data_IF_965180615436
#
_entry.id   IF_965180615436
#
_cell.length_a   1.000
_cell.length_b   1.000
_cell.length_c   1.000
_cell.angle_alpha   90.00
_cell.angle_beta   90.00
_cell.angle_gamma   90.00
#
_symmetry.space_group_name_H-M   'P 1'
#
loop_
_entity.id
_entity.type
_entity.pdbx_description
1 polymer ?
#
# COMPACT_ATOMS: atom_id res chain seq x y z
N UNK A 1 4.46 -11.77 12.05
CA UNK A 1 5.93 -11.37 11.23
C UNK A 1 5.89 -11.10 9.78
N UNK A 2 6.18 -10.90 8.80
CA UNK A 2 6.81 -10.64 7.65
C UNK A 2 6.41 -11.81 7.45
N UNK A 3 7.14 -13.37 7.70
CA UNK A 3 6.98 -14.75 6.96
C UNK A 3 5.47 -14.94 7.63
N UNK A 4 5.15 -14.56 8.61
CA UNK A 4 3.63 -15.11 8.44
C UNK A 4 2.41 -14.34 7.63
N UNK A 5 2.85 -12.90 7.28
CA UNK A 5 2.40 -12.27 6.20
C UNK A 5 2.30 -13.24 4.94
N UNK A 6 3.52 -13.43 4.59
CA UNK A 6 3.70 -14.35 3.29
C UNK A 6 2.80 -15.39 3.35
N UNK A 7 3.13 -16.48 4.39
CA UNK A 7 1.98 -17.54 4.48
C UNK A 7 0.52 -17.31 4.53
N UNK A 8 -0.03 -16.25 4.98
CA UNK A 8 -1.51 -16.37 4.51
C UNK A 8 -1.79 -15.12 3.11
N UNK A 9 -0.46 -15.03 2.40
CA UNK A 9 -0.87 -14.59 0.94
C UNK A 9 -0.50 -15.55 0.01
N UNK A 10 -0.05 -16.32 0.35
CA UNK A 10 0.39 -17.84 -0.47
C UNK A 10 -0.82 -18.73 0.01
N UNK A 11 -1.59 -18.63 0.70
CA UNK A 11 -3.14 -19.31 1.22
C UNK A 11 -4.32 -18.59 0.69
N UNK A 12 -4.08 -17.35 0.76
CA UNK A 12 -5.13 -16.61 0.04
C UNK A 12 -5.44 -16.89 -1.43
N UNK A 13 -3.84 -16.95 -2.12
CA UNK A 13 -4.04 -17.25 -3.49
C UNK A 13 -4.32 -19.05 -4.06
N UNK A 14 -3.86 -19.46 -3.00
CA UNK A 14 -4.49 -21.17 -2.91
C UNK A 14 -5.52 -21.65 -2.96
N UNK A 15 -6.42 -20.77 -1.89
CA UNK A 15 -7.86 -20.59 -2.02
C UNK A 15 -9.22 -19.43 -2.99
N UNK A 16 -7.84 -19.45 -4.12
CA UNK A 16 -8.71 -17.92 -5.24
C UNK A 16 -9.27 -16.62 -4.56
N UNK A 17 -8.91 -16.41 -3.34
CA UNK A 17 -8.93 -15.13 -2.79
C UNK A 17 -7.88 -13.88 -2.77
N UNK A 18 -8.54 -13.34 -3.35
CA UNK A 18 -7.21 -11.82 -3.77
C UNK A 18 -6.72 -10.76 -2.31
N UNK A 19 -5.76 -10.95 -1.77
CA UNK A 19 -5.10 -10.08 -0.84
C UNK A 19 -5.26 -9.07 -1.01
N UNK A 20 -4.98 -7.99 0.08
CA UNK A 20 -4.76 -7.03 0.29
C UNK A 20 -3.71 -7.10 1.21
N UNK A 21 -2.33 -7.06 1.17
CA UNK A 21 -1.03 -6.79 1.73
C UNK A 21 -1.06 -5.87 2.24
N UNK A 22 -0.93 -5.34 3.56
CA UNK A 22 -0.22 -4.41 3.93
C UNK A 22 1.21 -4.43 4.76
N UNK A 23 1.63 -2.82 4.18
CA UNK A 23 3.25 -3.06 4.65
C UNK A 23 3.36 -1.25 5.10
N UNK A 24 4.23 -0.95 6.08
CA UNK A 24 4.18 0.50 6.61
C UNK A 24 5.45 -0.11 7.88
N UNK A 25 6.06 1.32 7.99
CA UNK A 25 6.81 1.35 9.14
C UNK A 25 6.86 2.34 10.05
N UNK A 26 7.36 1.82 11.11
CA UNK A 26 7.42 2.68 12.24
C UNK A 26 7.76 4.50 12.23
N UNK A 27 7.70 5.32 13.16
CA UNK A 27 7.97 6.38 12.95
C UNK A 27 9.82 7.00 13.54
N UNK A 28 10.08 5.84 14.20
CA UNK A 28 11.79 5.50 14.27
C UNK A 28 12.05 5.11 13.32
N UNK A 29 11.86 4.14 12.50
CA UNK A 29 12.19 3.89 11.03
C UNK A 29 12.30 4.93 10.14
N UNK A 30 11.05 5.91 10.09
CA UNK A 30 11.20 7.10 9.62
C UNK A 30 12.45 7.62 9.23
N UNK A 31 12.19 8.05 11.05
CA UNK A 31 13.60 9.53 11.54
C UNK A 31 14.53 8.85 11.18
N UNK A 32 15.06 7.48 11.55
CA UNK A 32 16.03 6.88 10.90
C UNK A 32 16.88 6.96 9.25
N UNK A 33 15.78 7.46 8.80
CA UNK A 33 16.29 7.14 6.99
C UNK A 33 16.54 5.97 6.69
N UNK A 34 15.76 4.45 7.04
CA UNK A 34 15.78 3.03 6.94
C UNK A 34 14.66 2.93 6.06
N UNK A 35 13.24 3.37 6.38
CA UNK A 35 11.69 3.51 6.05
C UNK A 35 11.78 2.66 4.39
N UNK A 36 12.47 3.23 3.49
CA UNK A 36 11.91 2.81 2.23
C UNK A 36 13.09 1.34 2.04
N UNK A 37 13.98 0.82 3.17
CA UNK A 37 14.76 -0.64 3.11
C UNK A 37 13.51 -1.53 3.74
N UNK A 38 13.27 -1.04 4.67
CA UNK A 38 12.27 -1.39 5.67
C UNK A 38 10.66 -2.42 4.67
N UNK A 39 9.98 -0.94 4.28
CA UNK A 39 9.45 -1.87 3.16
C UNK A 39 9.79 -2.51 2.20
N UNK A 40 10.80 -2.15 1.48
CA UNK A 40 11.28 -3.10 0.42
C UNK A 40 11.57 -4.45 1.20
N UNK A 41 12.39 -4.33 2.28
CA UNK A 41 12.30 -6.03 3.07
C UNK A 41 11.18 -6.75 3.56
N UNK A 42 10.14 -6.28 3.67
CA UNK A 42 8.68 -6.37 3.78
C UNK A 42 7.95 -6.92 2.30
N UNK A 43 7.85 -5.70 1.39
CA UNK A 43 7.48 -6.51 0.10
C UNK A 43 7.89 -7.87 -0.56
N UNK A 44 9.80 -7.79 -0.25
CA UNK A 44 9.63 -9.13 -0.50
C UNK A 44 10.18 -10.27 -0.31
N UNK A 45 9.61 -10.64 1.52
CA UNK A 45 9.41 -11.12 1.89
C UNK A 45 8.02 -11.79 1.84
N UNK A 46 6.72 -10.62 1.35
CA UNK A 46 5.46 -10.71 1.44
C UNK A 46 5.28 -11.96 0.14
N UNK A 47 5.75 -11.32 -0.85
CA UNK A 47 5.85 -12.27 -2.59
C UNK A 47 6.45 -13.14 -2.31
N UNK A 48 7.38 -13.75 -1.64
CA UNK A 48 8.27 -14.93 -1.65
C UNK A 48 7.81 -16.03 -2.09
N UNK A 49 8.15 -16.81 -3.32
CA UNK A 49 6.94 -18.10 -3.50
C UNK A 49 5.97 -17.59 -4.80
N UNK A 50 5.44 -16.28 -4.47
CA UNK A 50 4.47 -16.10 -5.21
C UNK A 50 4.68 -15.82 -7.11
N UNK A 51 3.43 -16.43 -7.85
CA UNK A 51 3.69 -16.14 -9.67
C UNK A 51 3.97 -14.53 -9.78
N UNK A 52 4.56 -13.97 -10.70
CA UNK A 52 3.89 -12.85 -11.18
C UNK A 52 2.61 -12.87 -11.57
N UNK A 53 1.57 -13.65 -12.26
CA UNK A 53 0.68 -14.01 -12.27
C UNK A 53 -0.56 -13.69 -11.15
N UNK A 54 -0.04 -14.56 -10.20
CA UNK A 54 -0.51 -14.13 -8.81
C UNK A 54 -0.09 -12.15 -8.30
N UNK A 55 1.31 -12.12 -8.62
CA UNK A 55 1.54 -10.68 -8.02
C UNK A 55 0.37 -9.49 -8.45
N UNK A 56 0.44 -9.99 -10.07
CA UNK A 56 -0.15 -8.62 -10.67
C UNK A 56 -1.70 -8.76 -10.38
N UNK A 57 -2.76 -9.33 -9.50
CA UNK A 57 -3.81 -9.40 -9.42
C UNK A 57 -3.64 -9.11 -7.79
N UNK A 58 -2.71 -9.19 -6.93
CA UNK A 58 -2.70 -8.51 -5.53
C UNK A 58 -2.61 -7.07 -5.43
N UNK A 59 -3.15 -6.80 -4.05
CA UNK A 59 -3.09 -5.18 -3.99
C UNK A 59 -2.30 -5.09 -2.55
N UNK A 60 -1.46 -4.24 -2.84
CA UNK A 60 -0.82 -3.44 -1.54
C UNK A 60 -0.90 -2.60 -1.03
N UNK A 61 -0.82 -2.22 0.19
CA UNK A 61 -1.34 -1.12 1.00
C UNK A 61 -0.89 -0.59 1.96
N UNK A 62 -0.21 0.68 1.63
CA UNK A 62 1.03 1.37 2.34
C UNK A 62 0.49 1.89 3.53
N UNK A 63 0.17 1.42 4.69
CA UNK A 63 -0.11 1.92 5.97
C UNK A 63 1.12 2.54 6.66
N UNK A 64 1.54 3.56 6.83
CA UNK A 64 2.76 4.29 7.78
C UNK A 64 1.98 4.30 8.57
N UNK A 65 2.73 3.40 10.00
CA UNK A 65 2.28 3.31 11.35
C UNK A 65 2.06 4.58 12.04
N UNK A 66 2.86 5.23 11.79
CA UNK A 66 3.36 6.61 12.58
C UNK A 66 2.34 7.85 12.18
N UNK A 67 1.25 7.56 11.49
CA UNK A 67 0.51 8.53 10.67
C UNK A 67 -1.00 7.55 10.51
N UNK A 68 -1.55 6.48 11.68
CA UNK A 68 -2.50 5.66 11.62
C UNK A 68 -3.17 6.05 13.12
N UNK A 69 -3.88 6.81 13.19
CA UNK A 69 -5.13 6.62 14.61
C UNK A 69 -4.19 8.04 15.47
N UNK A 70 -2.98 8.34 14.78
CA UNK A 70 -2.21 9.77 15.84
C UNK A 70 -2.52 10.80 15.78
N UNK A 71 -3.02 11.26 14.55
CA UNK A 71 -3.13 12.72 14.44
C UNK A 71 -2.20 13.58 13.58
N UNK A 72 -1.19 12.62 13.41
CA UNK A 72 -0.11 12.72 12.20
C UNK A 72 -0.96 12.15 10.96
N UNK A 73 -0.59 12.86 9.44
CA UNK A 73 -0.52 12.56 8.62
C UNK A 73 0.35 12.71 7.48
N UNK A 74 0.41 11.53 6.73
CA UNK A 74 1.79 11.94 5.55
C UNK A 74 1.66 12.46 4.79
N UNK A 75 1.93 13.28 4.07
CA UNK A 75 2.02 14.76 3.10
C UNK A 75 1.71 13.44 1.55
N UNK A 76 1.13 13.81 0.69
CA UNK A 76 0.70 13.43 -0.66
C UNK A 76 2.10 12.75 -1.35
N UNK A 77 3.03 13.77 -1.13
CA UNK A 77 4.23 13.73 -1.52
C UNK A 77 5.16 12.23 -1.11
N UNK A 78 4.59 12.43 0.81
CA UNK A 78 5.43 11.55 0.97
C UNK A 78 4.86 10.01 1.02
N UNK A 79 3.51 9.67 0.46
CA UNK A 79 2.93 8.89 0.13
C UNK A 79 3.24 8.10 -1.14
N UNK A 80 3.85 8.98 -2.30
CA UNK A 80 4.05 8.56 -3.39
C UNK A 80 5.42 7.81 -3.58
N UNK A 81 6.03 8.65 -2.77
CA UNK A 81 7.87 8.44 -2.87
C UNK A 81 7.62 6.86 -2.09
N UNK A 82 6.49 6.74 -1.46
CA UNK A 82 6.92 5.09 -0.74
C UNK A 82 6.10 3.92 -1.37
N UNK A 83 4.77 4.77 -2.41
CA UNK A 83 4.27 4.11 -3.25
C UNK A 83 5.19 3.49 -4.47
N UNK A 84 5.74 4.86 -4.84
CA UNK A 84 6.70 4.35 -6.06
C UNK A 84 7.89 3.50 -5.62
N UNK A 85 8.33 3.96 -4.73
CA UNK A 85 9.14 2.45 -4.08
C UNK A 85 8.92 1.09 -3.87
N UNK A 86 8.12 1.20 -3.44
CA UNK A 86 6.94 -0.80 -3.17
C UNK A 86 6.86 -0.93 -5.18
N UNK A 87 6.44 0.00 -6.27
CA UNK A 87 6.31 -0.29 -7.73
C UNK A 87 7.12 -0.35 -7.94
N UNK A 88 8.23 -0.08 -7.68
CA UNK A 88 9.91 -0.42 -7.97
C UNK A 88 10.67 -1.30 -7.69
N UNK A 89 10.56 -1.90 -6.62
CA UNK A 89 10.50 -3.15 -5.67
C UNK A 89 9.67 -4.36 -6.46
N UNK A 90 8.65 -4.39 -6.67
CA UNK A 90 7.93 -5.30 -7.20
C UNK A 90 8.21 -5.35 -8.90
N UNK A 91 8.73 -4.71 -9.25
CA UNK A 91 9.40 -4.47 -10.90
C UNK A 91 10.78 -5.12 -10.64
N UNK A 92 11.39 -4.63 -9.66
CA UNK A 92 12.97 -5.40 -9.32
C UNK A 92 12.41 -6.96 -9.05
N UNK A 93 11.82 -7.60 -8.55
CA UNK A 93 11.37 -9.04 -8.22
C UNK A 93 10.66 -9.67 -9.69
N UNK A 94 10.09 -9.27 -10.10
CA UNK A 94 9.49 -9.76 -11.20
C UNK A 94 9.75 -8.78 -12.30
N UNK A 95 9.12 -8.27 -13.10
CA UNK A 95 9.11 -7.20 -14.07
C UNK A 95 8.33 -6.45 -14.61
N UNK A 96 8.38 -5.76 -15.23
CA UNK A 96 7.42 -4.28 -15.34
C UNK A 96 6.24 -4.08 -15.64
N UNK A 97 5.83 -5.22 -16.15
CA UNK A 97 4.40 -5.91 -16.97
C UNK A 97 3.23 -6.09 -15.72
N UNK A 98 4.21 -6.72 -14.65
CA UNK A 98 3.65 -7.05 -13.33
C UNK A 98 3.70 -6.17 -11.85
N UNK A 99 4.40 -5.21 -12.29
CA UNK A 99 4.57 -3.69 -11.34
C UNK A 99 3.63 -2.99 -12.05
N UNK A 100 3.38 -2.33 -13.35
CA UNK A 100 2.16 -1.57 -13.47
C UNK A 100 0.56 -2.28 -13.67
N UNK A 101 0.99 -3.87 -13.41
CA UNK A 101 -0.55 -4.28 -13.12
C UNK A 101 -1.22 -4.04 -11.43
N UNK A 102 0.17 -4.50 -10.81
CA UNK A 102 -0.83 -4.21 -9.41
C UNK A 102 -0.92 -2.98 -8.84
N UNK A 103 -1.78 -3.39 -8.13
CA UNK A 103 -2.72 -2.05 -7.47
C UNK A 103 -2.08 -1.58 -6.18
N UNK A 104 -1.18 -0.28 -5.87
CA UNK A 104 -0.73 0.47 -4.63
C UNK A 104 -1.70 0.99 -4.04
N UNK A 105 -2.37 1.12 -2.84
CA UNK A 105 -3.16 1.68 -1.95
C UNK A 105 -2.58 2.47 -0.96
N UNK A 106 -2.72 3.93 -0.71
CA UNK A 106 -2.75 4.83 0.55
C UNK A 106 -3.40 4.42 1.63
N UNK A 107 -2.92 3.99 2.98
CA UNK A 107 -3.64 3.00 3.71
C UNK A 107 -3.47 4.37 5.08
N UNK A 108 -3.15 5.29 4.96
CA UNK A 108 -2.80 5.92 6.53
C UNK A 108 -4.18 7.24 6.52
N UNK A 109 -4.26 7.76 6.88
CA UNK A 109 -5.15 8.70 7.43
C UNK A 109 -5.94 9.63 5.73
N UNK A 110 -6.99 8.70 5.28
CA UNK A 110 -7.73 9.52 3.92
C UNK A 110 -9.07 9.96 4.31
N UNK A 111 -9.56 10.61 3.78
CA UNK A 111 -11.09 11.47 4.15
C UNK A 111 -10.90 12.40 2.96
N UNK A 112 -12.72 13.04 2.57
CA UNK A 112 -12.49 14.08 1.62
C UNK A 112 -11.79 15.16 1.28
N UNK A 113 -11.03 15.63 2.03
CA UNK A 113 -9.94 16.63 1.73
C UNK A 113 -8.71 16.62 1.01
N UNK A 114 -8.23 15.45 1.44
CA UNK A 114 -7.36 14.60 0.81
C UNK A 114 -7.20 14.02 -0.04
N UNK A 115 -8.41 12.92 -0.34
CA UNK A 115 -8.65 11.84 -1.39
C UNK A 115 -7.95 12.05 -3.22
N UNK A 116 -8.38 13.58 -3.44
CA UNK A 116 -8.30 14.17 -4.77
C UNK A 116 -6.81 14.04 -5.04
N UNK A 117 -6.04 14.77 -3.87
CA UNK A 117 -4.48 15.05 -3.91
C UNK A 117 -4.12 13.84 -4.19
N UNK A 118 -3.98 12.75 -2.86
CA UNK A 118 -3.46 11.65 -3.13
C UNK A 118 -3.87 10.66 -4.29
N UNK A 119 -4.95 10.67 -4.84
CA UNK A 119 -5.35 9.93 -5.88
C UNK A 119 -4.88 10.37 -7.00
N UNK A 120 -4.64 11.71 -7.43
CA UNK A 120 -3.86 12.08 -7.94
C UNK A 120 -1.97 12.28 -8.63
N UNK A 121 -1.56 11.04 -7.53
CA UNK A 121 -0.56 11.04 -7.72
C UNK A 121 -0.29 9.67 -8.38
N UNK A 122 0.97 9.67 -9.45
CA UNK A 122 1.19 8.56 -10.11
C UNK A 122 1.63 6.91 -9.69
N UNK A 123 2.01 6.92 -8.43
CA UNK A 123 2.06 5.87 -8.02
C UNK A 123 0.78 5.31 -6.69
N UNK A 124 0.00 6.09 -7.07
CA UNK A 124 -1.48 5.55 -5.70
C UNK A 124 -2.37 5.50 -6.88
N UNK A 125 -2.61 4.11 -6.78
CA UNK A 125 -4.14 3.63 -7.62
C UNK A 125 -5.26 3.60 -6.32
N UNK A 126 -5.56 3.97 -5.50
CA UNK A 126 -6.16 4.46 -4.60
C UNK A 126 -5.96 4.48 -3.15
N UNK A 127 -7.00 4.20 -2.10
CA UNK A 127 -7.18 4.47 -0.63
C UNK A 127 -7.80 3.02 -0.16
N UNK A 128 -7.02 2.85 1.28
CA UNK A 128 -7.55 1.61 1.86
C UNK A 128 -8.27 2.46 2.89
N UNK A 129 -9.61 2.68 3.38
CA UNK A 129 -10.41 3.87 3.83
C UNK A 129 -10.51 2.81 5.47
N UNK A 130 -10.25 3.23 6.39
CA UNK A 130 -10.97 2.67 7.68
C UNK A 130 -12.31 3.30 8.39
N UNK A 131 -11.94 4.43 9.50
CA UNK A 131 -13.17 4.88 9.79
C UNK A 131 -13.77 5.63 9.07
N UNK A 132 -13.65 6.64 8.01
CA UNK A 132 -13.93 7.17 7.27
C UNK A 132 -14.81 6.34 6.09
N UNK A 133 -14.73 5.75 5.97
CA UNK A 133 -15.45 4.35 5.32
C UNK A 133 -17.00 4.11 5.82
N UNK A 134 -16.89 4.37 7.48
CA UNK A 134 -18.35 4.67 8.42
C UNK A 134 -19.27 5.65 8.05
N UNK A 135 -18.88 6.48 7.29
CA UNK A 135 -19.09 7.94 7.59
C UNK A 135 -20.22 8.41 6.03
N UNK A 136 -20.97 9.43 5.91
CA UNK A 136 -21.65 9.37 5.22
C UNK A 136 -20.48 10.34 3.86
N UNK A 137 -19.80 10.99 4.41
CA UNK A 137 -18.76 11.66 3.85
C UNK A 137 -17.74 10.83 2.72
N UNK A 138 -18.07 8.91 3.46
CA UNK A 138 -17.23 7.95 2.45
C UNK A 138 -17.34 8.26 0.31
N UNK A 139 -18.52 9.06 0.23
CA UNK A 139 -19.11 9.08 -0.62
C UNK A 139 -18.42 10.31 -1.94
N UNK A 140 -18.16 11.00 -0.77
CA UNK A 140 -16.92 11.79 -1.66
C UNK A 140 -15.26 11.57 -1.88
N UNK A 141 -14.98 10.90 -0.85
CA UNK A 141 -13.85 9.78 -1.16
C UNK A 141 -14.10 9.28 -2.22
N UNK A 142 -15.02 8.40 -2.96
CA UNK A 142 -14.82 7.74 -3.76
C UNK A 142 -15.46 7.89 -4.80
N UNK A 143 -15.98 9.34 -5.09
CA UNK A 143 -15.90 10.48 -6.38
C UNK A 143 -15.73 11.60 -6.30
N UNK A 144 -13.91 11.60 -5.64
CA UNK A 144 -13.17 12.57 -5.22
C UNK A 144 -12.55 13.29 -6.70
N UNK A 145 -13.43 12.51 -8.12
CA UNK A 145 -12.99 13.71 -9.10
C UNK A 145 -14.17 13.77 -10.02
N UNK A 146 -15.49 13.98 -9.31
CA UNK A 146 -16.61 14.45 -9.50
C UNK A 146 -16.72 15.99 -8.90
#
# INVERSE_FOLDING_TARGET
TDETVNKKVLKAFEHGITPIICCGETLTQRKQGIYLDWIRMQIKIAFQNVTAEQAATAVIAYEPIWAIGTGETATSDQAEEVCGAIRACIREVYDEATAESIRIQYGGSVNAGNAAELFAKADIDGGLVGGASLKADFGKIVNYNK
#
